data_IF_290999182538
#
_entry.id   IF_290999182538
#
_cell.length_a   1.000
_cell.length_b   1.000
_cell.length_c   1.000
_cell.angle_alpha   90.00
_cell.angle_beta   90.00
_cell.angle_gamma   90.00
#
_symmetry.space_group_name_H-M   'P 1'
#
loop_
_entity.id
_entity.type
_entity.pdbx_description
1 polymer ?
#
# COMPACT_ATOMS: atom_id res chain seq x y z
N UNK A 1 12.61 -5.74 30.58
CA UNK A 1 12.57 -5.73 32.13
C UNK A 1 13.38 -5.52 32.69
N UNK A 2 14.10 -6.24 32.65
CA UNK A 2 15.40 -6.30 34.08
C UNK A 2 16.42 -5.26 33.95
N UNK A 3 16.41 -4.73 33.06
CA UNK A 3 17.66 -3.17 32.84
C UNK A 3 16.61 -2.47 33.56
N UNK A 4 15.26 -1.87 33.68
CA UNK A 4 14.70 -0.93 34.59
C UNK A 4 14.70 -1.42 35.70
N UNK A 5 14.89 -2.58 35.83
CA UNK A 5 14.74 -2.60 37.79
C UNK A 5 16.33 -2.58 38.73
N UNK A 6 17.40 -2.53 37.72
CA UNK A 6 18.36 -2.73 37.95
C UNK A 6 18.85 -1.09 38.52
N UNK A 7 18.84 -0.69 37.46
CA UNK A 7 18.79 1.18 37.27
C UNK A 7 18.71 1.54 38.95
N UNK A 8 17.22 1.08 39.44
CA UNK A 8 16.19 1.50 40.46
C UNK A 8 16.91 0.84 41.93
N UNK A 9 17.89 0.40 41.90
CA UNK A 9 18.67 -0.28 43.36
C UNK A 9 19.92 0.97 43.54
N UNK A 10 20.88 1.34 43.02
CA UNK A 10 22.18 1.46 42.98
C UNK A 10 22.29 3.08 43.29
N UNK A 11 21.18 3.82 43.24
CA UNK A 11 21.57 5.29 43.92
C UNK A 11 20.75 5.88 44.92
N UNK A 12 20.10 5.81 45.52
CA UNK A 12 19.24 6.22 47.26
C UNK A 12 20.76 6.88 48.02
N UNK A 13 21.56 6.58 47.69
CA UNK A 13 22.49 6.79 48.80
C UNK A 13 24.05 8.38 48.05
N UNK A 14 23.31 9.46 48.81
CA UNK A 14 24.19 10.69 47.99
C UNK A 14 23.85 11.43 46.63
N UNK A 15 23.00 12.57 47.06
CA UNK A 15 23.14 13.79 46.75
C UNK A 15 22.59 14.91 47.98
N UNK A 16 23.18 15.91 48.31
CA UNK A 16 22.82 16.56 49.22
C UNK A 16 22.75 17.73 48.30
N UNK A 17 21.57 18.65 47.85
CA UNK A 17 21.66 19.25 47.62
C UNK A 17 20.07 20.04 46.54
N UNK A 18 19.59 20.99 46.65
CA UNK A 18 18.02 21.50 45.99
C UNK A 18 18.50 21.42 44.81
N UNK A 19 19.40 21.79 43.99
CA UNK A 19 19.76 21.75 42.60
C UNK A 19 19.83 20.14 41.78
N UNK A 20 20.31 19.37 42.67
CA UNK A 20 20.18 18.07 42.42
C UNK A 20 19.05 17.15 42.51
N UNK A 21 17.99 17.17 43.56
CA UNK A 21 17.02 16.83 43.28
C UNK A 21 16.41 17.12 42.22
N UNK A 22 15.97 18.50 41.66
CA UNK A 22 15.42 18.99 40.52
C UNK A 22 15.49 18.27 39.48
N UNK A 23 16.97 17.83 38.95
CA UNK A 23 17.92 17.47 38.05
C UNK A 23 17.40 16.00 37.80
N UNK A 24 16.95 15.16 39.63
CA UNK A 24 17.30 13.29 39.53
C UNK A 24 15.55 13.46 39.46
N UNK A 25 14.67 14.66 39.53
CA UNK A 25 13.28 14.43 38.83
C UNK A 25 12.49 14.67 38.10
N UNK A 26 13.61 15.24 36.80
CA UNK A 26 13.44 15.49 35.59
C UNK A 26 13.74 14.46 34.74
N UNK A 27 15.32 13.59 35.39
CA UNK A 27 16.26 12.61 34.33
C UNK A 27 15.11 11.48 34.75
N UNK A 28 14.52 11.08 35.88
CA UNK A 28 13.43 10.23 36.44
C UNK A 28 11.96 10.31 35.99
N UNK A 29 11.41 11.42 35.26
CA UNK A 29 10.58 11.90 34.73
C UNK A 29 10.37 11.26 32.87
N UNK A 30 11.58 11.82 32.10
CA UNK A 30 11.98 11.55 31.12
C UNK A 30 12.38 9.84 30.67
N UNK A 31 12.48 8.86 32.32
CA UNK A 31 12.88 7.25 32.02
C UNK A 31 11.45 7.02 32.25
N UNK A 32 10.22 7.40 32.73
CA UNK A 32 8.83 6.95 33.14
C UNK A 32 8.11 6.93 31.62
N UNK A 33 8.81 8.29 31.10
CA UNK A 33 8.17 8.52 30.19
C UNK A 33 8.21 8.09 28.58
N UNK A 34 9.96 7.41 28.49
CA UNK A 34 10.22 6.68 27.68
C UNK A 34 9.62 4.65 27.35
N UNK A 35 9.89 4.33 29.11
CA UNK A 35 9.38 3.38 29.09
C UNK A 35 7.89 3.16 28.55
N UNK A 36 7.02 4.20 29.08
CA UNK A 36 5.31 4.30 28.90
C UNK A 36 5.59 4.33 27.28
N UNK A 37 6.64 4.90 26.73
CA UNK A 37 6.53 4.99 24.87
C UNK A 37 6.55 3.69 24.58
N UNK A 38 7.64 2.63 24.89
CA UNK A 38 7.96 1.97 24.46
C UNK A 38 6.99 0.57 24.62
N UNK A 39 6.03 0.91 25.89
CA UNK A 39 5.23 -0.37 26.07
C UNK A 39 3.75 -0.05 24.88
N UNK A 40 3.34 1.46 24.20
CA UNK A 40 2.52 1.31 24.13
C UNK A 40 3.04 1.29 22.13
N UNK A 41 4.06 1.32 22.28
CA UNK A 41 4.19 1.03 20.45
C UNK A 41 4.59 -0.18 20.68
N UNK A 42 4.96 -0.94 21.69
CA UNK A 42 4.49 -2.73 21.64
C UNK A 42 2.94 -3.40 21.50
N UNK A 43 2.52 -2.09 21.91
CA UNK A 43 0.91 -2.62 21.98
C UNK A 43 0.15 -2.47 20.92
N UNK A 44 0.58 -1.37 20.10
CA UNK A 44 0.45 -0.71 18.49
C UNK A 44 0.37 -1.97 17.50
N UNK A 45 1.95 -2.30 17.43
CA UNK A 45 2.22 -3.90 17.08
C UNK A 45 1.26 -4.60 17.40
N UNK A 46 1.11 -4.95 18.39
CA UNK A 46 0.51 -6.21 18.86
C UNK A 46 -1.38 -5.90 18.14
N UNK A 47 -1.62 -4.31 18.46
CA UNK A 47 -3.15 -4.17 17.90
C UNK A 47 -3.06 -4.28 16.08
N UNK A 48 -2.09 -3.94 15.63
CA UNK A 48 -1.61 -3.72 14.13
C UNK A 48 -1.78 -5.52 13.55
N UNK A 49 -1.47 -6.49 14.54
CA UNK A 49 -1.14 -8.29 13.87
C UNK A 49 -2.67 -8.43 14.30
N UNK A 50 -3.36 -8.26 15.25
CA UNK A 50 -4.63 -8.69 15.52
C UNK A 50 -5.58 -8.36 14.09
N UNK A 51 -5.22 -7.31 13.60
CA UNK A 51 -5.86 -6.37 12.92
C UNK A 51 -5.70 -6.78 11.07
N UNK A 52 -4.81 -7.50 10.88
CA UNK A 52 -4.38 -7.99 9.49
C UNK A 52 -4.45 -9.01 10.04
N UNK A 53 -4.87 -9.92 10.86
CA UNK A 53 -5.65 -11.60 11.37
C UNK A 53 -6.58 -11.44 11.11
N UNK A 54 -7.28 -10.42 11.68
CA UNK A 54 -8.80 -10.30 10.89
C UNK A 54 -9.41 -9.63 10.17
N UNK A 55 -8.73 -9.05 9.33
CA UNK A 55 -8.80 -8.48 8.36
C UNK A 55 -9.77 -9.04 7.17
N UNK A 56 -9.50 -10.50 6.69
CA UNK A 56 -10.36 -11.22 5.80
C UNK A 56 -11.60 -11.86 6.37
N UNK A 57 -11.55 -12.00 8.28
CA UNK A 57 -12.84 -13.03 8.62
C UNK A 57 -14.16 -11.85 9.22
N UNK A 58 -13.33 -10.65 10.00
CA UNK A 58 -14.13 -9.97 10.42
C UNK A 58 -13.41 -8.60 10.54
N UNK A 59 -13.88 -7.73 9.26
CA UNK A 59 -13.33 -6.42 9.04
C UNK A 59 -13.78 -5.17 9.83
N UNK A 60 -15.05 -5.00 10.56
CA UNK A 60 -15.12 -4.87 11.67
C UNK A 60 -14.37 -4.63 12.98
N UNK A 61 -13.87 -5.71 13.35
CA UNK A 61 -13.02 -5.82 14.37
C UNK A 61 -11.49 -5.81 14.32
N UNK A 62 -11.35 -5.74 12.36
CA UNK A 62 -9.88 -5.18 12.21
C UNK A 62 -10.17 -3.84 12.13
N UNK A 63 -10.89 -3.47 11.87
CA UNK A 63 -11.09 -2.11 11.77
C UNK A 63 -10.53 -1.13 13.16
N UNK A 64 -11.34 -1.72 14.34
CA UNK A 64 -11.36 -1.05 15.82
C UNK A 64 -10.03 -1.65 15.99
N UNK A 65 -9.19 -2.72 15.65
CA UNK A 65 -7.62 -3.15 16.08
C UNK A 65 -6.47 -2.40 15.32
N UNK A 66 -6.96 -2.06 13.91
CA UNK A 66 -6.31 -0.44 13.22
C UNK A 66 -6.54 0.81 14.51
N UNK A 67 -7.44 1.03 14.65
CA UNK A 67 -7.63 2.24 15.27
C UNK A 67 -7.29 2.47 16.43
N UNK A 68 -7.14 1.27 17.44
CA UNK A 68 -6.74 1.39 18.68
C UNK A 68 -4.65 1.02 18.72
N UNK A 69 -4.13 0.63 17.19
CA UNK A 69 -2.60 0.93 17.44
C UNK A 69 -2.81 2.25 16.94
N UNK A 70 -3.40 2.91 15.64
CA UNK A 70 -3.05 4.44 15.26
C UNK A 70 -3.27 5.04 17.00
N UNK A 71 -4.15 4.95 17.69
CA UNK A 71 -4.12 5.86 19.21
C UNK A 71 -2.93 5.78 19.50
N UNK A 72 -2.30 4.43 20.16
CA UNK A 72 -1.51 4.44 20.92
C UNK A 72 -0.07 4.41 20.20
N UNK A 73 0.11 4.32 18.94
CA UNK A 73 1.20 5.29 18.08
C UNK A 73 0.53 5.83 16.88
N UNK A 74 0.66 6.66 16.86
CA UNK A 74 -0.09 7.66 15.66
C UNK A 74 1.25 7.82 14.14
N UNK A 75 2.05 7.01 14.97
CA UNK A 75 3.14 6.76 13.49
C UNK A 75 3.59 5.50 13.48
N UNK A 76 2.46 4.93 13.22
CA UNK A 76 2.00 3.47 12.83
C UNK A 76 1.66 3.62 11.47
N UNK A 77 2.41 4.14 10.74
CA UNK A 77 2.48 3.86 8.50
C UNK A 77 1.80 2.54 8.79
N UNK A 78 1.39 1.46 8.90
CA UNK A 78 1.25 0.19 8.55
C UNK A 78 -0.18 0.07 9.17
N UNK A 79 -0.68 0.49 9.96
CA UNK A 79 -1.69 0.72 10.67
C UNK A 79 -2.87 1.80 9.91
N UNK A 80 -2.09 2.82 9.49
CA UNK A 80 -3.03 3.77 8.54
C UNK A 80 -2.97 3.15 7.49
N UNK A 81 -1.99 2.18 6.59
CA UNK A 81 -2.38 1.59 5.40
C UNK A 81 -3.50 0.53 6.07
N UNK A 82 -3.51 -0.05 6.96
CA UNK A 82 -4.99 -1.17 6.86
C UNK A 82 -6.09 -0.27 7.05
N UNK A 83 -6.58 0.98 7.48
CA UNK A 83 -7.62 1.52 7.86
C UNK A 83 -7.78 2.34 6.46
N UNK A 84 -6.93 2.77 5.48
CA UNK A 84 -6.52 3.04 4.12
C UNK A 84 -7.73 1.91 3.48
N UNK A 85 -7.05 0.31 3.55
CA UNK A 85 -7.61 -0.50 2.80
C UNK A 85 -9.14 -0.91 3.32
N UNK A 86 -9.75 -0.69 4.79
CA UNK A 86 -11.12 -0.86 5.08
C UNK A 86 -11.63 0.21 4.64
N UNK A 87 -11.16 1.27 4.51
CA UNK A 87 -12.41 2.71 3.97
C UNK A 87 -12.48 2.47 2.42
N UNK A 88 -11.50 2.39 1.73
CA UNK A 88 -11.54 2.03 0.55
C UNK A 88 -12.57 1.10 -0.04
N UNK A 89 -12.45 -0.64 0.53
CA UNK A 89 -13.60 -1.47 0.23
C UNK A 89 -14.67 -0.96 0.75
N UNK A 90 -14.96 -0.39 1.88
CA UNK A 90 -16.16 0.62 2.12
C UNK A 90 -16.56 1.48 0.78
N UNK A 91 -15.81 1.75 -0.44
CA UNK A 91 -16.17 3.11 -1.25
C UNK A 91 -15.86 4.63 -0.57
N UNK A 92 -15.47 4.56 0.36
CA UNK A 92 -15.22 5.82 1.26
C UNK A 92 -13.87 6.30 1.03
N UNK A 93 -13.81 6.42 -0.35
CA UNK A 93 -12.83 6.85 -1.01
C UNK A 93 -11.83 8.32 -0.31
N UNK A 94 -12.63 9.16 -0.18
CA UNK A 94 -11.66 10.24 0.73
C UNK A 94 -11.14 9.74 2.18
N UNK A 95 -11.43 9.13 2.79
CA UNK A 95 -11.30 8.49 4.18
C UNK A 95 -10.24 7.86 3.77
N UNK A 96 -9.85 6.85 2.96
CA UNK A 96 -9.08 6.00 2.27
C UNK A 96 -8.21 6.99 1.69
N UNK A 97 -7.87 8.14 1.32
CA UNK A 97 -6.71 8.82 0.35
C UNK A 97 -5.94 9.14 1.71
N UNK A 98 -6.85 9.96 3.08
CA UNK A 98 -5.88 10.74 3.93
C UNK A 98 -5.47 9.55 4.65
N UNK A 99 -5.81 8.27 5.21
CA UNK A 99 -5.11 7.14 5.73
C UNK A 99 -4.03 6.76 4.64
N UNK A 100 -4.14 6.40 3.27
CA UNK A 100 -2.52 6.71 2.90
C UNK A 100 -1.92 7.79 2.63
N UNK A 101 -1.79 8.76 2.68
CA UNK A 101 -1.38 9.96 2.60
C UNK A 101 -0.99 9.99 3.98
N UNK A 102 -1.45 9.65 5.20
CA UNK A 102 -0.51 9.49 6.36
C UNK A 102 0.29 8.42 6.54
N UNK A 103 0.01 7.76 5.98
CA UNK A 103 1.05 6.67 5.75
C UNK A 103 2.32 6.77 5.06
N UNK A 104 2.21 7.66 3.82
CA UNK A 104 3.20 7.98 3.65
C UNK A 104 3.81 9.20 4.07
N UNK A 105 2.87 9.90 4.49
CA UNK A 105 3.60 11.20 5.52
C UNK A 105 5.09 10.68 6.25
N UNK A 106 4.76 9.30 7.18
CA UNK A 106 5.40 8.81 8.51
C UNK A 106 6.33 8.08 7.58
N UNK A 107 6.12 7.40 6.71
CA UNK A 107 7.75 6.73 5.32
C UNK A 107 7.22 7.03 4.03
N UNK A 108 8.09 8.00 3.65
CA UNK A 108 7.91 8.51 2.02
C UNK A 108 7.99 7.67 1.13
N UNK A 109 9.01 6.43 1.33
CA UNK A 109 9.31 5.34 0.27
C UNK A 109 8.22 4.29 0.01
N UNK A 110 6.82 4.31 0.97
CA UNK A 110 6.02 3.30 1.23
C UNK A 110 5.36 3.08 0.28
N UNK A 111 5.74 2.15 -0.58
CA UNK A 111 5.57 2.12 -2.48
C UNK A 111 4.16 1.19 -2.27
N UNK A 112 3.27 0.42 -1.29
CA UNK A 112 2.52 -0.20 -1.32
C UNK A 112 0.89 1.16 -1.02
N UNK A 113 1.34 1.93 -0.28
CA UNK A 113 0.57 2.58 0.24
C UNK A 113 0.39 4.01 -0.64
N UNK A 114 1.35 4.04 -2.11
CA UNK A 114 1.68 4.79 -3.05
C UNK A 114 0.83 4.71 -4.30
N UNK A 115 1.05 3.13 -4.03
CA UNK A 115 0.27 2.30 -5.09
C UNK A 115 -1.78 2.51 -4.96
N UNK A 116 -1.74 2.05 -3.64
CA UNK A 116 -3.14 2.25 -3.43
C UNK A 116 -3.50 3.45 -2.86
N UNK A 117 -3.18 4.23 -2.82
CA UNK A 117 -3.15 5.89 -3.05
C UNK A 117 -3.73 6.43 -4.62
N UNK A 118 -2.87 5.77 -5.46
CA UNK A 118 -3.41 5.72 -6.72
C UNK A 118 -4.31 4.86 -7.21
N UNK A 119 -4.78 4.25 -6.55
CA UNK A 119 -6.11 3.07 -7.05
C UNK A 119 -7.46 4.38 -6.20
N UNK A 120 -7.25 4.71 -5.36
CA UNK A 120 -7.91 5.46 -4.68
C UNK A 120 -8.51 7.02 -5.56
N UNK A 121 -7.71 7.01 -5.96
CA UNK A 121 -7.09 8.58 -7.03
C UNK A 121 -7.96 8.70 -8.37
N UNK A 122 -7.86 7.23 -8.33
CA UNK A 122 -8.85 6.58 -10.01
C UNK A 122 -10.27 6.41 -9.41
N UNK A 123 -10.80 6.00 -8.95
CA UNK A 123 -12.26 5.82 -8.52
C UNK A 123 -12.62 7.32 -8.07
N UNK A 124 -12.36 8.34 -7.08
CA UNK A 124 -12.03 10.11 -7.62
C UNK A 124 -12.19 10.27 -9.21
N UNK A 125 -12.04 9.47 -9.88
CA UNK A 125 -11.79 10.67 -11.48
C UNK A 125 -10.11 11.57 -11.73
N UNK A 126 -9.49 11.19 -10.20
CA UNK A 126 -7.87 11.86 -10.25
C UNK A 126 -7.43 11.56 -10.53
N UNK A 127 -7.36 10.94 -12.02
CA UNK A 127 -6.20 10.17 -13.12
C UNK A 127 -5.15 10.73 -12.89
N UNK A 128 -4.62 12.28 -13.28
CA UNK A 128 -3.41 12.62 -13.44
C UNK A 128 -2.56 12.51 -11.75
N UNK A 129 -3.26 12.53 -10.86
CA UNK A 129 -2.61 12.54 -9.57
C UNK A 129 -2.10 10.94 -9.16
N UNK A 130 -3.26 9.92 -9.55
CA UNK A 130 -3.13 8.78 -9.34
C UNK A 130 -1.99 8.05 -10.61
N UNK A 131 -1.29 8.50 -11.58
CA UNK A 131 -0.16 8.39 -12.45
C UNK A 131 0.87 8.83 -11.59
N UNK A 132 0.55 10.07 -10.60
CA UNK A 132 2.10 10.42 -9.90
C UNK A 132 2.18 9.93 -8.72
N UNK A 133 1.20 9.00 -7.95
CA UNK A 133 1.10 8.28 -6.95
C UNK A 133 2.08 6.75 -7.53
N UNK A 134 1.78 6.08 -8.90
CA UNK A 134 2.10 5.28 -9.49
C UNK A 134 3.60 5.22 -9.05
N UNK A 135 3.94 6.57 -10.23
CA UNK A 135 5.16 6.49 -10.62
C UNK A 135 6.12 6.63 -9.30
N UNK A 136 5.79 7.55 -8.36
CA UNK A 136 6.54 7.45 -7.12
C UNK A 136 6.78 6.04 -6.30
N UNK A 137 5.62 5.27 -6.58
CA UNK A 137 5.50 3.34 -5.87
C UNK A 137 6.79 3.02 -6.68
N UNK A 138 7.01 3.48 -7.86
CA UNK A 138 7.83 2.58 -8.96
C UNK A 138 9.27 3.05 -8.85
N UNK A 139 9.71 4.57 -8.36
CA UNK A 139 10.67 4.99 -7.79
C UNK A 139 11.46 4.27 -6.86
N UNK A 140 11.23 3.55 -6.05
CA UNK A 140 11.41 2.69 -4.57
C UNK A 140 12.01 1.37 -5.44
N UNK A 141 12.73 1.10 -5.73
CA UNK A 141 13.35 -0.27 -6.12
C UNK A 141 13.47 -1.39 -5.22
N UNK A 142 13.20 -1.18 -4.12
CA UNK A 142 12.68 -2.59 -3.51
C UNK A 142 11.34 -2.64 -3.14
N UNK A 143 10.77 -1.96 -4.06
CA UNK A 143 8.95 -2.54 -4.02
C UNK A 143 8.62 -3.79 -4.56
N UNK A 144 7.96 -4.41 -3.59
CA UNK A 144 7.96 -5.90 -4.15
C UNK A 144 7.00 -6.14 -4.94
N UNK A 145 5.85 -5.66 -5.05
CA UNK A 145 4.91 -5.60 -6.21
C UNK A 145 4.85 -4.61 -7.68
N UNK A 146 6.12 -4.71 -7.84
CA UNK A 146 5.94 -3.30 -9.12
C UNK A 146 4.73 -3.86 -10.34
N UNK A 147 4.43 -5.10 -10.32
CA UNK A 147 3.63 -5.21 -11.91
C UNK A 147 2.01 -4.58 -11.30
N UNK A 148 2.14 -4.67 -9.94
CA UNK A 148 0.58 -4.40 -9.54
C UNK A 148 0.51 -2.28 -9.53
N UNK A 149 1.58 -1.66 -9.67
CA UNK A 149 1.83 -0.30 -9.64
C UNK A 149 1.97 0.17 -11.73
N UNK A 150 2.40 -0.97 -11.69
CA UNK A 150 2.70 -0.63 -13.42
C UNK A 150 1.45 -0.96 -13.78
N UNK A 151 0.32 -2.58 -13.37
CA UNK A 151 -0.28 -2.18 -14.50
C UNK A 151 -1.70 -1.47 -14.02
N UNK A 152 -2.15 -0.40 -12.87
CA UNK A 152 -2.29 0.63 -12.61
C UNK A 152 -2.49 1.67 -13.63
N UNK A 153 -0.78 1.91 -13.45
CA UNK A 153 -0.43 3.28 -14.18
C UNK A 153 -0.65 2.69 -15.60
N UNK A 154 -0.28 1.79 -16.37
CA UNK A 154 -0.84 1.61 -17.69
C UNK A 154 -2.08 2.08 -17.95
N UNK A 155 -3.19 1.52 -17.28
CA UNK A 155 -4.41 1.60 -17.08
C UNK A 155 -4.88 3.19 -17.27
N UNK A 156 -4.31 3.98 -16.50
CA UNK A 156 -4.46 5.40 -15.98
C UNK A 156 -4.04 6.55 -16.62
N UNK A 157 -2.54 6.03 -18.12
CA UNK A 157 -2.00 6.23 -18.96
C UNK A 157 -2.98 6.13 -19.91
N UNK A 158 -3.51 5.32 -20.45
CA UNK A 158 -4.30 4.38 -21.55
C UNK A 158 -5.58 5.63 -21.47
N UNK A 159 -6.62 6.10 -19.84
CA UNK A 159 -7.24 6.98 -19.92
C UNK A 159 -6.83 8.14 -20.19
N UNK A 160 -5.79 8.95 -19.92
CA UNK A 160 -4.98 10.52 -19.72
C UNK A 160 -4.84 10.67 -21.60
N UNK A 161 -4.72 9.22 -22.51
CA UNK A 161 -4.79 9.36 -23.63
C UNK A 161 -3.44 9.65 -23.96
N UNK A 162 -2.52 8.70 -22.80
CA UNK A 162 -1.00 8.30 -23.42
C UNK A 162 -0.65 6.47 -23.88
N UNK A 163 -1.25 6.04 -24.85
CA UNK A 163 -1.31 4.15 -25.10
C UNK A 163 0.22 3.89 -25.44
N UNK A 164 0.84 4.45 -25.81
CA UNK A 164 2.88 4.43 -25.90
C UNK A 164 2.44 4.40 -24.70
N UNK A 165 2.98 5.19 -23.71
CA UNK A 165 3.81 4.93 -21.96
C UNK A 165 2.58 3.92 -21.42
N UNK A 166 1.40 3.66 -21.55
CA UNK A 166 0.65 2.63 -21.37
C UNK A 166 1.37 1.17 -21.60
N UNK A 167 1.73 0.96 -22.90
CA UNK A 167 1.99 0.01 -23.76
C UNK A 167 3.36 -0.30 -22.70
N UNK A 168 4.41 0.64 -22.75
CA UNK A 168 5.68 0.38 -22.42
C UNK A 168 5.59 0.04 -20.64
N UNK A 169 4.47 0.98 -19.91
CA UNK A 169 4.37 0.25 -19.06
C UNK A 169 4.11 -1.02 -18.62
N UNK A 170 2.99 -1.64 -19.79
CA UNK A 170 2.13 -3.09 -18.85
C UNK A 170 3.14 -3.92 -19.80
N UNK A 171 4.08 -3.77 -20.70
CA UNK A 171 4.90 -4.63 -20.56
C UNK A 171 6.15 -4.88 -19.84
N UNK A 172 6.52 -4.20 -19.30
CA UNK A 172 7.27 -4.14 -18.30
C UNK A 172 6.90 -4.77 -17.10
N UNK A 173 5.37 -4.95 -16.78
CA UNK A 173 4.83 -5.71 -15.67
C UNK A 173 4.83 -6.68 -15.93
N UNK A 174 5.34 -7.24 -17.46
CA UNK A 174 5.15 -8.51 -17.58
C UNK A 174 6.19 -9.76 -16.99
N UNK A 175 7.35 -8.57 -16.83
CA UNK A 175 8.69 -9.41 -16.30
C UNK A 175 8.73 -9.49 -15.28
N UNK A 176 7.82 -9.56 -14.12
CA UNK A 176 7.76 -9.82 -12.54
C UNK A 176 7.47 -10.71 -12.55
N UNK A 177 8.62 -11.55 -11.82
CA UNK A 177 8.42 -13.12 -11.37
C UNK A 177 8.39 -13.32 -9.96
N UNK A 178 7.34 -13.96 -9.26
CA UNK A 178 6.25 -14.68 -9.74
C UNK A 178 5.33 -13.21 -9.92
N UNK A 179 4.12 -13.08 -10.60
CA UNK A 179 3.39 -11.84 -10.52
C UNK A 179 2.48 -12.10 -9.89
N UNK A 180 2.48 -10.56 -9.26
CA UNK A 180 1.20 -10.73 -8.60
C UNK A 180 -0.38 -9.77 -9.21
N UNK A 181 -0.24 -9.73 -10.68
CA UNK A 181 -1.09 -9.18 -11.27
C UNK A 181 -1.58 -10.85 -12.21
N UNK A 182 -2.97 -10.93 -12.23
CA UNK A 182 -3.19 -12.24 -13.26
C UNK A 182 -2.93 -11.87 -14.29
N UNK A 183 -1.60 -13.45 -15.11
CA UNK A 183 -1.64 -13.16 -16.21
C UNK A 183 -2.25 -12.74 -17.53
N UNK A 184 -3.53 -13.03 -17.35
CA UNK A 184 -4.50 -12.82 -18.29
C UNK A 184 -5.36 -11.85 -18.65
N UNK A 185 -5.23 -10.93 -16.86
CA UNK A 185 -5.62 -9.58 -16.84
C UNK A 185 -4.59 -8.41 -17.34
N UNK A 186 -3.24 -8.81 -17.16
CA UNK A 186 -2.81 -8.31 -17.73
C UNK A 186 -2.63 -8.84 -19.36
N UNK A 187 -2.47 -9.29 -19.73
CA UNK A 187 -2.61 -9.24 -21.59
C UNK A 187 -4.10 -9.00 -22.15
N UNK A 188 -5.10 -9.00 -21.32
CA UNK A 188 -6.35 -8.14 -21.48
C UNK A 188 -6.07 -6.71 -22.00
N UNK A 189 -5.47 -6.32 -21.19
CA UNK A 189 -5.08 -4.85 -20.84
C UNK A 189 -4.03 -4.33 -21.83
N UNK A 190 -2.98 -5.08 -22.27
CA UNK A 190 -2.29 -5.10 -23.20
C UNK A 190 -2.64 -5.20 -24.92
N UNK A 191 -3.47 -6.35 -24.79
CA UNK A 191 -4.40 -6.40 -26.27
C UNK A 191 -5.22 -4.81 -26.39
N UNK A 192 -6.18 -4.25 -25.30
CA UNK A 192 -6.35 -3.18 -25.58
C UNK A 192 -5.38 -1.82 -25.76
N UNK A 193 -4.39 -1.91 -25.47
CA UNK A 193 -3.36 -0.86 -25.52
C UNK A 193 -2.76 -1.01 -27.36
N UNK A 194 -2.55 -2.36 -27.70
CA UNK A 194 -2.18 -2.43 -28.83
C UNK A 194 -2.92 -2.45 -29.99
N UNK A 195 -4.57 -2.96 -29.45
CA UNK A 195 -5.82 -2.19 -30.40
C UNK A 195 -5.97 -0.87 -31.18
N UNK A 196 -5.66 0.10 -29.59
CA UNK A 196 -5.73 1.44 -29.85
C UNK A 196 -4.50 2.51 -30.51
N UNK A 197 -3.55 1.44 -30.58
CA UNK A 197 -1.96 1.57 -31.10
C UNK A 197 -2.40 1.60 -32.75
N UNK A 198 -2.96 0.22 -33.22
CA UNK A 198 -3.12 0.01 -34.56
C UNK A 198 -2.15 -1.22 -34.40
N UNK A 199 -1.89 -1.90 -33.73
CA UNK A 199 -0.91 -2.99 -33.64
C UNK A 199 -1.78 -4.32 -33.52
N UNK A 200 -2.91 -4.35 -34.48
CA UNK A 200 -3.77 -5.67 -34.49
C UNK A 200 -3.29 -6.91 -34.17
N UNK A 201 -2.51 -7.35 -34.99
CA UNK A 201 -1.18 -8.84 -35.13
C UNK A 201 -1.10 -8.46 -33.98
N UNK A 202 -0.47 -8.01 -32.77
CA UNK A 202 0.29 -7.94 -31.35
C UNK A 202 -1.23 -8.13 -30.65
N UNK A 203 -1.78 -7.42 -30.76
CA UNK A 203 -3.51 -7.35 -29.55
C UNK A 203 -3.96 -9.07 -29.51
N UNK A 204 -3.81 -9.16 -31.19
CA UNK A 204 -4.45 -10.34 -31.27
C UNK A 204 -3.53 -11.47 -30.70
N UNK A 205 -2.65 -11.91 -30.24
CA UNK A 205 -1.40 -12.28 -29.80
C UNK A 205 -1.50 -12.58 -28.83
N UNK A 206 -1.59 -11.31 -27.80
CA UNK A 206 -2.68 -11.36 -26.73
C UNK A 206 -3.56 -11.84 -26.12
N UNK A 207 -4.77 -11.71 -26.86
CA UNK A 207 -5.62 -12.02 -26.47
C UNK A 207 -5.79 -13.68 -26.55
N UNK A 208 -5.42 -14.35 -27.46
CA UNK A 208 -5.08 -15.88 -27.74
C UNK A 208 -4.51 -16.48 -26.23
N UNK A 209 -3.51 -15.61 -25.53
CA UNK A 209 -2.72 -15.41 -24.41
C UNK A 209 -3.51 -15.76 -23.00
N UNK A 210 -4.93 -14.96 -23.33
CA UNK A 210 -6.05 -14.63 -22.45
C UNK A 210 -6.67 -16.32 -22.22
N UNK A 211 -6.93 -16.39 -23.56
CA UNK A 211 -7.67 -18.06 -23.12
C UNK A 211 -7.08 -19.13 -22.77
N UNK A 212 -5.60 -19.05 -22.54
CA UNK A 212 -5.03 -20.40 -22.32
C UNK A 212 -4.39 -19.45 -20.72
N UNK A 213 -4.47 -18.57 -20.41
CA UNK A 213 -3.86 -18.22 -18.74
C UNK A 213 -5.15 -18.13 -18.13
N UNK A 214 -6.42 -18.20 -18.60
CA UNK A 214 -7.79 -17.13 -17.93
C UNK A 214 -8.52 -18.95 -17.42
N UNK A 215 -7.68 -19.67 -16.26
CA UNK A 215 -8.43 -20.71 -15.61
C UNK A 215 -10.11 -20.70 -15.12
N UNK A 216 -10.25 -19.55 -14.82
CA UNK A 216 -11.54 -19.46 -14.19
C UNK A 216 -13.07 -18.82 -15.16
N UNK A 217 -12.57 -18.45 -16.88
CA UNK A 217 -13.28 -17.73 -17.94
C UNK A 217 -13.46 -16.07 -17.31
N UNK A 218 -13.21 -15.81 -16.64
CA UNK A 218 -13.21 -14.04 -15.76
C UNK A 218 -13.20 -13.13 -17.32
N UNK A 219 -11.83 -13.55 -17.95
CA UNK A 219 -11.65 -12.33 -18.78
C UNK A 219 -11.58 -12.69 -19.86
N UNK A 220 -11.97 -14.19 -20.31
CA UNK A 220 -12.02 -14.82 -21.57
C UNK A 220 -13.62 -14.25 -22.84
N UNK A 221 -14.34 -13.50 -22.20
CA UNK A 221 -15.80 -13.20 -22.65
C UNK A 221 -15.34 -11.37 -23.02
N UNK A 222 -14.37 -11.09 -22.50
CA UNK A 222 -14.10 -9.32 -22.67
C UNK A 222 -12.76 -9.41 -23.99
N UNK A 223 -12.41 -10.69 -24.18
CA UNK A 223 -11.18 -10.88 -24.74
C UNK A 223 -11.84 -11.63 -26.47
N UNK A 224 -12.76 -12.61 -26.20
CA UNK A 224 -13.66 -12.42 -27.55
C UNK A 224 -14.37 -11.36 -27.90
N UNK A 225 -14.88 -10.91 -27.56
CA UNK A 225 -15.14 -9.41 -27.58
C UNK A 225 -14.34 -8.61 -28.84
N UNK A 226 -13.11 -8.48 -27.90
CA UNK A 226 -12.00 -7.60 -28.72
C UNK A 226 -11.63 -8.34 -29.90
N UNK A 227 -11.47 -9.30 -29.55
CA UNK A 227 -10.64 -9.97 -31.30
C UNK A 227 -11.63 -10.11 -32.18
N UNK A 228 -12.90 -9.79 -31.87
CA UNK A 228 -14.26 -10.15 -32.96
C UNK A 228 -14.21 -8.41 -33.63
N UNK A 229 -13.65 -7.17 -32.64
CA UNK A 229 -13.63 -6.01 -33.22
C UNK A 229 -12.29 -6.15 -33.71
N UNK A 230 -11.01 -6.58 -34.16
CA UNK A 230 -9.64 -6.83 -34.42
C UNK A 230 -10.00 -6.49 -36.16
N UNK A 231 -9.04 -5.92 -36.83
CA UNK A 231 -8.98 -6.23 -38.31
C UNK A 231 -8.00 -7.55 -38.96
N UNK A 232 -8.83 -8.33 -39.70
CA UNK A 232 -8.03 -9.03 -40.29
C UNK A 232 -6.57 -8.60 -40.62
#
# INVERSE_FOLDING_TARGET
MMICQAVRRQRVQSMHGMGARAVFMLVSLCLLSSCANEENLRKSKGFYQEGIARLSSDQQQAYVSFQKAVKLNPDNKEAHYGLGHIYASQGRFKLAEDAFREAIRIDGDYAEAQTYLGQVLTHQDRWKEAIGAYRQALSNPLYPTPDLARFHLGKALMHEGDPQGAMETLEDATTVTPPNVPPAMLQLELARVYHKLGFDARAREALLKVSTLDKNGEQTAAAQELLGQLKP
#
